data_IF_435754082585
#
_entry.id   IF_435754082585
#
_cell.length_a   1.000
_cell.length_b   1.000
_cell.length_c   1.000
_cell.angle_alpha   90.00
_cell.angle_beta   90.00
_cell.angle_gamma   90.00
#
_symmetry.space_group_name_H-M   'P 1'
#
loop_
_entity.id
_entity.type
_entity.pdbx_description
1 polymer ?
#
# COMPACT_ATOMS: atom_id res chain seq x y z
N UNK A 1 -10.55 -17.46 17.57
CA UNK A 1 -10.88 -17.67 16.48
C UNK A 1 -12.13 -17.03 16.15
N UNK A 2 -12.16 -15.48 15.59
CA UNK A 2 -12.58 -14.78 14.95
C UNK A 2 -12.58 -14.56 13.53
N UNK A 3 -13.05 -15.31 12.51
CA UNK A 3 -12.82 -15.42 10.78
C UNK A 3 -13.62 -13.83 10.71
N UNK A 4 -13.15 -12.64 10.75
CA UNK A 4 -13.95 -11.76 10.02
C UNK A 4 -14.24 -12.55 8.53
N UNK A 5 -15.50 -12.65 8.48
CA UNK A 5 -16.03 -12.97 7.62
C UNK A 5 -16.72 -11.97 6.53
N UNK A 6 -15.77 -12.07 5.37
CA UNK A 6 -15.84 -11.56 4.25
C UNK A 6 -16.61 -12.14 3.18
N UNK A 7 -16.88 -12.95 4.28
CA UNK A 7 -18.16 -13.88 3.57
C UNK A 7 -19.78 -13.64 2.81
N UNK A 8 -19.81 -12.23 3.04
CA UNK A 8 -20.93 -11.33 2.64
C UNK A 8 -20.83 -10.22 1.90
N UNK A 9 -19.32 -9.93 1.23
CA UNK A 9 -19.57 -9.33 0.36
C UNK A 9 -19.57 -10.19 -1.30
N UNK A 10 -20.41 -10.69 -1.89
CA UNK A 10 -20.80 -10.86 -3.20
C UNK A 10 -20.39 -9.35 -4.16
N UNK A 11 -19.37 -9.34 -4.16
CA UNK A 11 -18.75 -8.42 -4.84
C UNK A 11 -18.23 -8.53 -6.50
N UNK A 12 -19.82 -8.66 -6.85
CA UNK A 12 -19.45 -8.43 -8.57
C UNK A 12 -18.90 -7.72 -9.18
N UNK A 13 -17.91 -7.60 -9.29
CA UNK A 13 -17.10 -6.90 -9.43
C UNK A 13 -17.47 -6.19 -11.27
N UNK A 14 -18.06 -6.83 -11.50
CA UNK A 14 -18.96 -5.69 -12.85
C UNK A 14 -20.36 -4.68 -12.49
N UNK A 15 -20.86 -4.76 -11.14
CA UNK A 15 -21.83 -4.06 -10.52
C UNK A 15 -20.93 -3.02 -10.47
N UNK A 16 -19.81 -2.56 -9.87
CA UNK A 16 -19.42 -0.87 -9.94
C UNK A 16 -18.51 -0.18 -11.37
N UNK A 17 -19.30 0.80 -11.52
CA UNK A 17 -18.32 1.20 -12.68
C UNK A 17 -16.89 1.23 -12.97
N UNK A 18 -16.36 1.50 -13.72
CA UNK A 18 -15.51 1.37 -14.26
C UNK A 18 -14.65 2.89 -13.55
N UNK A 19 -13.42 2.94 -12.53
CA UNK A 19 -13.15 3.57 -11.96
C UNK A 19 -12.44 3.62 -10.31
N UNK A 20 -12.55 4.24 -9.43
CA UNK A 20 -11.51 4.31 -8.64
C UNK A 20 -11.87 3.83 -7.27
N UNK A 21 -13.33 3.79 -7.00
CA UNK A 21 -13.62 2.74 -6.48
C UNK A 21 -13.76 1.39 -6.74
N UNK A 22 -14.02 0.61 -7.80
CA UNK A 22 -13.73 -0.41 -8.28
C UNK A 22 -12.42 -1.25 -8.12
N UNK A 23 -11.31 -0.50 -8.35
CA UNK A 23 -9.93 0.16 -8.27
C UNK A 23 -9.66 -0.60 -6.90
N UNK A 24 -9.81 0.25 -6.04
CA UNK A 24 -9.56 0.26 -4.60
C UNK A 24 -10.86 -0.99 -3.93
N UNK A 25 -11.97 -1.40 -3.90
CA UNK A 25 -12.19 -2.85 -3.69
C UNK A 25 -11.85 -3.72 -4.18
N UNK A 26 -11.77 -3.96 -5.29
CA UNK A 26 -11.01 -4.85 -6.62
C UNK A 26 -9.18 -5.21 -5.88
N UNK A 27 -8.77 -4.38 -5.23
CA UNK A 27 -7.60 -4.77 -4.69
C UNK A 27 -7.73 -5.42 -3.65
N UNK A 28 -8.79 -5.40 -2.28
CA UNK A 28 -9.27 -6.03 -1.26
C UNK A 28 -9.22 -7.23 -2.01
N UNK A 29 -10.47 -7.49 -3.05
CA UNK A 29 -10.84 -9.10 -3.32
C UNK A 29 -10.06 -9.71 -4.21
N UNK A 30 -9.38 -8.76 -5.01
CA UNK A 30 -8.04 -10.25 -5.53
C UNK A 30 -6.78 -9.71 -5.30
N UNK A 31 -7.09 -10.09 -3.26
CA UNK A 31 -5.69 -10.32 -2.58
C UNK A 31 -4.28 -9.05 -3.45
N UNK A 32 -4.13 -8.25 -3.99
CA UNK A 32 -3.17 -7.28 -4.35
C UNK A 32 -3.20 -6.31 -3.45
N UNK A 33 -1.63 -6.66 -2.66
CA UNK A 33 -1.49 -5.58 -1.51
C UNK A 33 -0.69 -4.75 -1.80
N UNK A 34 -0.04 -4.49 -2.69
CA UNK A 34 0.82 -3.59 -2.81
C UNK A 34 1.37 -2.92 -4.10
N UNK A 35 1.05 -1.76 -3.93
CA UNK A 35 0.80 -0.55 -5.01
C UNK A 35 2.39 0.58 -5.22
N UNK A 36 2.03 1.26 -6.06
CA UNK A 36 2.45 2.38 -6.74
C UNK A 36 2.49 3.78 -7.54
N UNK A 37 2.41 5.13 -6.96
CA UNK A 37 2.06 5.72 -7.96
C UNK A 37 3.16 7.40 -7.62
N UNK A 38 3.06 7.97 -8.68
CA UNK A 38 3.97 8.94 -8.67
C UNK A 38 3.05 10.30 -7.80
N UNK A 39 3.64 10.88 -7.11
CA UNK A 39 3.08 12.17 -6.70
C UNK A 39 2.50 13.19 -7.25
N UNK A 40 2.96 13.56 -8.28
CA UNK A 40 2.42 13.77 -9.85
C UNK A 40 1.25 13.22 -10.36
N UNK A 41 1.24 12.09 -10.18
CA UNK A 41 -0.17 11.30 -10.76
C UNK A 41 -1.40 11.22 -9.52
N UNK A 42 -1.00 11.34 -8.15
CA UNK A 42 -1.98 11.12 -7.39
C UNK A 42 -2.00 12.37 -6.54
N UNK A 43 -2.94 13.47 -7.01
CA UNK A 43 -3.20 14.53 -6.59
C UNK A 43 -3.68 14.64 -5.05
N UNK A 44 -4.23 15.19 -3.76
CA UNK A 44 -5.02 15.26 -2.96
C UNK A 44 -5.95 14.63 -3.24
N UNK A 45 -6.45 15.30 -3.84
CA UNK A 45 -8.23 14.94 -4.66
C UNK A 45 -8.46 13.51 -4.78
N UNK A 46 -7.67 12.45 -5.43
CA UNK A 46 -7.75 11.52 -5.63
C UNK A 46 -7.45 10.51 -4.22
N UNK A 47 -5.77 11.17 -3.31
CA UNK A 47 -5.95 10.62 -2.20
C UNK A 47 -6.94 10.38 -1.18
N UNK A 48 -7.99 11.98 -1.10
CA UNK A 48 -8.71 11.91 -0.29
C UNK A 48 -10.34 11.05 -0.71
N UNK A 49 -10.46 10.87 -2.18
CA UNK A 49 -11.28 9.94 -2.60
C UNK A 49 -11.09 8.22 -2.61
N UNK A 50 -10.07 7.91 -2.38
CA UNK A 50 -9.05 6.82 -2.22
C UNK A 50 -9.89 6.76 -0.60
N UNK A 51 -9.58 7.52 0.29
CA UNK A 51 -9.74 7.55 1.75
C UNK A 51 -11.00 7.44 2.10
N UNK A 52 -12.06 7.91 1.34
CA UNK A 52 -13.44 8.07 1.51
C UNK A 52 -13.86 6.62 0.83
N UNK A 53 -13.21 6.08 0.21
CA UNK A 53 -13.65 4.69 -0.85
C UNK A 53 -13.53 3.67 0.91
N UNK A 54 -12.42 3.84 1.21
CA UNK A 54 -11.50 2.85 2.53
C UNK A 54 -12.40 2.87 3.56
N UNK A 55 -12.80 4.16 4.16
CA UNK A 55 -13.41 4.32 5.35
C UNK A 55 -15.01 3.65 4.82
N UNK A 56 -15.33 4.13 3.61
CA UNK A 56 -17.33 3.60 3.77
C UNK A 56 -16.48 1.96 3.53
N UNK A 57 -15.77 1.22 3.19
CA UNK A 57 -15.75 -0.31 3.77
C UNK A 57 -14.81 -1.20 4.79
N UNK A 58 -14.72 0.44 5.73
CA UNK A 58 -14.52 0.02 7.11
C UNK A 58 -13.21 -0.56 7.43
N UNK A 59 -12.07 0.19 6.50
CA UNK A 59 -10.18 0.12 5.87
C UNK A 59 -10.22 1.86 7.02
N UNK A 60 -8.81 1.42 7.38
CA UNK A 60 -8.42 2.61 8.34
C UNK A 60 -7.67 3.27 7.52
N UNK A 61 -7.60 5.08 6.07
CA UNK A 61 -6.02 4.85 5.93
C UNK A 61 -5.20 5.06 6.69
N UNK A 62 -4.09 5.41 6.93
CA UNK A 62 -2.90 5.69 7.48
C UNK A 62 -1.93 6.30 6.62
N UNK A 63 -0.93 7.39 7.42
CA UNK A 63 -0.30 7.72 6.49
C UNK A 63 1.26 7.78 7.01
N UNK A 64 2.17 7.06 6.76
CA UNK A 64 3.75 6.78 7.10
C UNK A 64 4.55 7.51 5.95
N UNK A 65 5.80 8.46 7.01
CA UNK A 65 6.91 8.90 5.99
C UNK A 65 8.00 7.76 6.25
N UNK A 66 8.34 7.04 5.30
CA UNK A 66 9.13 6.30 5.49
C UNK A 66 10.91 7.12 6.14
N UNK A 67 10.94 7.72 5.80
CA UNK A 67 12.62 8.73 6.06
C UNK A 67 12.21 9.23 7.31
N UNK A 68 11.67 9.57 8.23
CA UNK A 68 11.21 9.62 9.83
C UNK A 68 11.58 8.13 10.02
N UNK A 69 11.73 6.69 10.13
CA UNK A 69 12.54 5.98 10.32
C UNK A 69 13.67 5.46 9.99
N UNK A 70 14.01 5.76 9.20
CA UNK A 70 15.44 5.42 8.37
C UNK A 70 16.53 5.04 9.66
N UNK A 71 16.62 5.78 10.44
CA UNK A 71 17.76 5.15 11.27
C UNK A 71 17.06 4.12 12.75
N UNK A 72 15.86 4.03 12.29
CA UNK A 72 15.26 3.33 13.62
C UNK A 72 14.18 2.43 13.18
N UNK A 73 14.16 2.09 12.03
CA UNK A 73 13.13 1.02 11.03
C UNK A 73 12.89 -0.53 11.98
N UNK A 74 13.91 -0.78 12.80
CA UNK A 74 14.13 -2.06 12.86
C UNK A 74 13.58 -2.29 14.48
N UNK A 75 13.44 -0.89 15.10
CA UNK A 75 12.68 -0.89 16.48
C UNK A 75 12.23 0.38 17.15
N UNK A 76 11.11 0.55 15.60
CA UNK A 76 10.50 1.38 15.47
C UNK A 76 9.03 0.37 16.12
N UNK A 77 8.14 0.73 17.34
CA UNK A 77 7.02 0.20 17.55
C UNK A 77 6.18 0.63 16.81
N UNK A 78 6.13 2.09 16.26
CA UNK A 78 4.44 2.65 15.45
C UNK A 78 5.15 1.50 13.91
N UNK A 79 6.30 1.83 13.16
CA UNK A 79 5.81 1.17 12.02
C UNK A 79 5.96 -0.29 11.90
N UNK A 80 6.21 -1.25 13.78
CA UNK A 80 6.16 -2.40 13.34
C UNK A 80 4.67 -2.61 14.05
N UNK A 81 3.27 -1.79 14.30
CA UNK A 81 2.37 -1.39 14.74
C UNK A 81 1.37 -1.64 13.28
N UNK A 82 1.70 -0.98 12.78
CA UNK A 82 1.10 -0.12 11.56
C UNK A 82 1.42 -1.40 10.48
N UNK A 83 2.35 -2.35 10.40
CA UNK A 83 2.13 -3.40 9.70
C UNK A 83 2.37 -4.57 9.72
N UNK A 84 1.50 -4.88 11.11
CA UNK A 84 1.33 -5.91 12.13
C UNK A 84 0.00 -6.89 11.49
N UNK A 85 -0.24 -7.99 11.61
CA UNK A 85 -1.11 -8.77 11.22
C UNK A 85 -1.79 -8.90 12.26
N UNK A 86 -3.10 -8.13 12.13
CA UNK A 86 -4.33 -8.32 12.72
C UNK A 86 -5.67 -8.30 12.20
N UNK A 87 -6.93 -8.36 13.09
CA UNK A 87 -8.02 -8.06 12.26
C UNK A 87 -8.32 -6.76 11.81
N UNK A 88 -7.97 -5.50 11.69
CA UNK A 88 -8.16 -4.34 11.48
C UNK A 88 -7.44 -4.61 10.14
N UNK A 89 -8.53 -4.06 9.14
CA UNK A 89 -8.06 -3.71 7.62
C UNK A 89 -7.50 -2.16 7.80
N UNK A 90 -6.10 -2.02 7.09
CA UNK A 90 -5.23 -0.94 6.64
C UNK A 90 -4.92 -0.61 5.58
N UNK A 91 -5.21 0.53 5.17
CA UNK A 91 -4.82 1.27 4.14
C UNK A 91 -3.48 2.04 4.17
N UNK A 92 -2.57 1.66 3.39
CA UNK A 92 -1.55 2.99 4.55
C UNK A 92 -0.84 3.49 3.22
N UNK A 93 -0.25 4.84 3.14
CA UNK A 93 0.61 5.68 2.40
C UNK A 93 1.42 5.56 2.84
N UNK A 94 2.27 5.15 1.69
CA UNK A 94 4.36 5.29 2.02
C UNK A 94 4.60 6.18 1.57
N UNK A 95 4.92 7.72 2.17
CA UNK A 95 6.15 8.65 1.82
C UNK A 95 7.16 8.39 1.66
N UNK A 96 8.31 9.32 1.65
CA UNK A 96 9.39 9.68 2.09
C UNK A 96 10.12 8.34 1.56
N UNK A 97 9.61 8.27 0.50
CA UNK A 97 10.42 6.49 -0.57
C UNK A 97 11.50 6.63 -0.86
N UNK A 98 12.16 7.56 -0.59
CA UNK A 98 14.16 7.73 -0.94
C UNK A 98 14.44 7.39 0.04
N UNK A 99 13.90 6.63 1.63
CA UNK A 99 14.72 6.33 2.20
C UNK A 99 14.98 4.55 1.85
N UNK A 100 13.73 3.87 1.28
CA UNK A 100 14.46 2.55 0.89
C UNK A 100 15.64 2.64 0.11
N UNK A 101 16.58 3.60 -0.65
CA UNK A 101 17.52 3.34 -1.49
C UNK A 101 18.64 2.79 -0.44
N UNK A 102 18.13 2.80 0.68
CA UNK A 102 19.14 1.93 1.96
C UNK A 102 18.58 0.23 1.24
N UNK A 103 19.11 -0.53 0.85
CA UNK A 103 19.01 -2.05 0.95
C UNK A 103 19.03 -2.79 1.70
N UNK A 104 19.03 -2.48 3.03
CA UNK A 104 18.80 -2.97 4.31
C UNK A 104 17.72 -2.59 4.89
N UNK A 105 17.31 -1.55 4.90
CA UNK A 105 15.79 -1.11 4.67
C UNK A 105 14.79 -1.37 4.03
N UNK A 106 14.99 -1.24 3.04
CA UNK A 106 14.04 -2.08 1.97
C UNK A 106 13.92 -3.45 2.07
N UNK A 107 14.78 -4.01 2.52
CA UNK A 107 14.58 -5.60 2.35
C UNK A 107 14.22 -6.00 3.70
N UNK A 108 14.10 -5.19 5.02
CA UNK A 108 13.59 -5.30 5.73
C UNK A 108 12.12 -5.34 5.60
N UNK A 109 12.32 -4.09 5.15
CA UNK A 109 10.55 -3.73 4.41
C UNK A 109 9.66 -4.72 3.70
N UNK A 110 10.43 -4.91 3.00
CA UNK A 110 9.92 -6.15 2.12
C UNK A 110 9.48 -7.66 2.46
N UNK A 111 10.82 -8.04 4.00
CA UNK A 111 10.16 -9.47 4.84
C UNK A 111 9.10 -9.26 5.50
N UNK A 112 8.74 -7.78 5.97
CA UNK A 112 7.24 -7.50 6.65
C UNK A 112 5.94 -7.77 5.78
N UNK A 113 6.66 -6.92 4.87
CA UNK A 113 5.24 -7.13 3.50
C UNK A 113 4.83 -8.39 2.70
N UNK A 114 5.73 -9.35 2.81
CA UNK A 114 6.01 -10.49 2.11
C UNK A 114 5.04 -11.88 3.08
N UNK A 115 5.02 -11.73 4.26
CA UNK A 115 4.96 -12.67 5.46
C UNK A 115 3.78 -13.07 5.15
N UNK A 116 3.31 -14.20 4.90
CA UNK A 116 2.14 -14.68 4.00
C UNK A 116 0.58 -14.41 4.45
N UNK A 117 0.83 -14.08 5.18
CA UNK A 117 -0.26 -13.93 6.41
C UNK A 117 -1.33 -12.56 6.93
N UNK A 118 -0.18 -11.51 5.83
CA UNK A 118 -0.95 -10.09 6.10
C UNK A 118 -1.96 -10.11 4.99
N UNK A 119 -3.57 -10.63 4.76
CA UNK A 119 -4.46 -10.42 4.53
C UNK A 119 -5.63 -9.26 4.34
N UNK A 120 -5.11 -8.46 5.78
CA UNK A 120 -5.34 -7.29 6.25
C UNK A 120 -4.85 -6.08 5.56
N UNK A 121 -3.53 -5.67 5.12
CA UNK A 121 -3.22 -4.82 5.05
C UNK A 121 -2.77 -4.55 3.58
N UNK A 122 -3.13 -3.21 2.80
CA UNK A 122 -2.58 -2.72 1.77
C UNK A 122 -1.69 -1.74 1.69
N UNK A 123 -0.71 -1.55 0.89
CA UNK A 123 0.23 -0.27 0.89
C UNK A 123 0.45 0.05 -0.29
N UNK A 124 0.41 1.46 -0.39
CA UNK A 124 0.97 2.35 -1.29
C UNK A 124 2.09 3.42 -1.23
N UNK A 125 3.27 2.95 -2.34
CA UNK A 125 4.47 4.05 -2.33
C UNK A 125 4.40 5.00 -3.07
N UNK A 126 4.28 6.51 -2.51
CA UNK A 126 3.89 7.69 -2.85
C UNK A 126 5.59 8.04 -3.74
N UNK A 127 5.69 8.08 -5.12
CA UNK A 127 7.15 8.01 -5.73
C UNK A 127 6.91 9.71 -5.75
N UNK A 128 8.28 10.42 -5.00
CA UNK A 128 8.61 11.78 -5.29
C UNK A 128 9.27 11.77 -7.12
N UNK A 129 9.87 10.92 -7.33
CA UNK A 129 10.59 11.15 -8.99
C UNK A 129 10.52 9.55 -9.42
N UNK A 130 10.66 10.02 -10.71
CA UNK A 130 10.67 8.57 -11.33
C UNK A 130 12.27 8.15 -11.60
N UNK A 131 13.52 9.05 -11.28
CA UNK A 131 14.65 8.11 -10.57
C UNK A 131 14.21 7.53 -9.20
N UNK A 132 13.62 7.93 -8.33
CA UNK A 132 13.58 6.63 -7.45
C UNK A 132 12.50 5.75 -7.22
N UNK A 133 11.84 5.54 -8.33
CA UNK A 133 10.93 4.74 -8.89
C UNK A 133 11.98 3.90 -9.42
N UNK A 134 12.52 3.77 -10.73
CA UNK A 134 13.37 3.31 -11.14
C UNK A 134 14.50 2.23 -10.55
N UNK A 135 14.93 3.16 -9.52
CA UNK A 135 16.24 2.63 -8.21
C UNK A 135 16.00 1.63 -7.92
N UNK A 136 14.30 1.93 -6.95
CA UNK A 136 13.84 1.23 -5.92
C UNK A 136 12.86 0.09 -6.73
N UNK A 137 12.33 0.74 -7.68
CA UNK A 137 10.70 -0.69 -7.66
C UNK A 137 11.75 -1.14 -9.23
N UNK A 138 12.33 -0.84 -10.23
CA UNK A 138 12.97 -1.17 -11.88
C UNK A 138 14.59 -1.71 -11.54
N UNK A 139 15.30 -1.76 -10.69
CA UNK A 139 16.38 -2.04 -10.32
C UNK A 139 16.41 -3.57 -9.90
N UNK A 140 17.06 -5.15 -10.31
CA UNK A 140 16.75 -6.22 -10.54
C UNK A 140 17.46 -6.30 -8.91
N UNK A 141 18.33 -4.93 -8.83
CA UNK A 141 19.38 -5.57 -7.19
C UNK A 141 18.79 -4.83 -6.21
N UNK A 142 17.69 -3.82 -6.54
CA UNK A 142 16.80 -3.72 -5.32
C UNK A 142 15.96 -4.49 -4.46
N UNK A 143 15.85 -4.47 -3.42
CA UNK A 143 15.01 -5.92 -2.32
C UNK A 143 13.79 -5.39 -3.15
N UNK A 144 13.01 -4.50 -3.61
CA UNK A 144 11.68 -3.98 -3.94
C UNK A 144 11.57 -4.26 -5.27
N UNK A 145 11.96 -4.79 -6.01
CA UNK A 145 12.72 -5.04 -7.42
C UNK A 145 11.14 -5.48 -8.06
N UNK A 146 9.80 -5.16 -8.78
CA UNK A 146 8.77 -5.16 -9.31
C UNK A 146 8.12 -6.26 -8.24
N UNK A 147 7.92 -5.60 -7.45
CA UNK A 147 7.03 -6.13 -5.77
C UNK A 147 5.75 -4.92 -5.78
N UNK A 148 5.69 -4.58 -6.74
CA UNK A 148 4.32 -3.32 -6.93
C UNK A 148 3.27 -3.27 -8.08
N UNK A 149 2.25 -3.10 -8.17
CA UNK A 149 1.56 -2.56 -9.35
C UNK A 149 1.72 -1.11 -9.14
N UNK A 150 1.28 -0.67 -10.39
CA UNK A 150 0.89 0.81 -10.31
C UNK A 150 -0.67 0.85 -9.49
N UNK A 151 -0.82 2.25 -9.08
CA UNK A 151 -2.19 2.41 -8.30
C UNK A 151 -2.96 3.02 -9.59
N UNK A 152 -3.99 2.40 -10.01
CA UNK A 152 -4.65 3.26 -11.24
C UNK A 152 -5.74 3.93 -10.81
N UNK A 153 -5.23 5.07 -10.76
CA UNK A 153 -5.98 6.86 -10.52
C UNK A 153 -7.17 7.56 -11.37
N UNK A 154 -7.05 6.66 -12.80
CA UNK A 154 -7.30 7.42 -13.97
C UNK A 154 -8.56 6.62 -14.16
N UNK A 155 -9.57 6.89 -14.56
CA UNK A 155 -10.98 6.46 -15.15
C UNK A 155 -10.51 7.45 -16.38
N UNK A 156 -9.91 7.20 -17.22
CA UNK A 156 -9.89 7.49 -18.84
C UNK A 156 -11.36 7.51 -19.24
#
# INVERSE_FOLDING_TARGET
MSKFLFSEMDFHFQIHPLGLERNVRGAWELGIKRFHGLSSELPPSAIDSIDKINAHIGVNPINIDLAEFKESYRTSVELSHVLQEDNAARWVWFSGVEALKDSNYAGWLRSLLTTRDIENLRVVFIIKTRADYLEIFQNSQAPLYKSTLPLQTIVK
#
